data_IF_690243539956
#
_entry.id   IF_690243539956
#
_cell.length_a   1.000
_cell.length_b   1.000
_cell.length_c   1.000
_cell.angle_alpha   90.00
_cell.angle_beta   90.00
_cell.angle_gamma   90.00
#
_symmetry.space_group_name_H-M   'P 1'
#
loop_
_entity.id
_entity.type
_entity.pdbx_description
1 polymer ?
#
# COMPACT_ATOMS: atom_id res chain seq x y z
N UNK A 1 -14.43 -0.89 28.58
CA UNK A 1 -14.49 -2.27 27.75
C UNK A 1 -15.83 -1.92 26.63
N UNK A 2 -15.17 -1.41 25.33
CA UNK A 2 -16.49 -1.91 24.53
C UNK A 2 -15.84 -2.39 23.82
N UNK A 3 -15.99 -3.07 23.02
CA UNK A 3 -15.66 -4.48 21.66
C UNK A 3 -15.88 -3.64 20.78
N UNK A 4 -15.72 -2.54 19.95
CA UNK A 4 -16.17 -2.64 19.16
C UNK A 4 -16.00 -3.77 17.72
N UNK A 5 -17.24 -4.79 17.81
CA UNK A 5 -16.89 -6.19 16.65
C UNK A 5 -17.41 -5.17 15.32
N UNK A 6 -16.21 -5.26 14.47
CA UNK A 6 -16.26 -4.53 13.28
C UNK A 6 -16.50 -6.00 12.39
N UNK A 7 -18.06 -5.99 12.01
CA UNK A 7 -18.69 -6.68 11.47
C UNK A 7 -17.93 -6.42 10.02
N UNK A 8 -17.05 -7.63 9.84
CA UNK A 8 -16.24 -7.68 8.66
C UNK A 8 -17.28 -8.00 7.26
N UNK A 9 -17.69 -6.89 6.77
CA UNK A 9 -18.73 -7.39 5.76
C UNK A 9 -17.93 -8.29 4.51
N UNK A 10 -17.17 -8.85 4.40
CA UNK A 10 -16.46 -9.71 3.30
C UNK A 10 -17.59 -10.65 2.90
N UNK A 11 -17.97 -10.03 1.49
CA UNK A 11 -18.92 -11.05 0.26
C UNK A 11 -17.95 -12.28 0.43
N UNK A 12 -19.06 -13.23 0.31
CA UNK A 12 -18.61 -14.62 0.44
C UNK A 12 -17.43 -15.50 -1.03
N UNK A 13 -17.72 -14.36 -2.14
CA UNK A 13 -16.38 -14.37 -2.63
C UNK A 13 -14.95 -14.25 -2.39
N UNK A 14 -14.73 -12.90 -1.55
CA UNK A 14 -13.43 -12.77 -1.14
C UNK A 14 -13.31 -13.71 0.26
N UNK A 15 -14.05 -14.62 0.57
CA UNK A 15 -13.42 -15.44 1.66
C UNK A 15 -12.89 -17.05 0.60
N UNK A 16 -13.05 -16.96 -0.21
CA UNK A 16 -12.92 -18.20 -0.96
C UNK A 16 -11.57 -17.61 -1.73
N UNK A 17 -11.20 -16.58 -2.06
CA UNK A 17 -10.16 -16.30 -2.90
C UNK A 17 -8.81 -16.26 -1.89
N UNK A 18 -7.74 -17.30 -2.45
CA UNK A 18 -6.79 -17.11 -1.11
C UNK A 18 -5.56 -15.84 -1.33
N UNK A 19 -4.65 -15.76 -0.37
CA UNK A 19 -3.18 -14.76 -1.83
C UNK A 19 -3.10 -14.74 -2.88
N UNK A 20 -2.76 -15.78 -3.50
CA UNK A 20 -2.40 -15.99 -4.69
C UNK A 20 -3.68 -15.69 -5.49
N UNK A 21 -5.07 -15.73 -5.49
CA UNK A 21 -5.68 -15.38 -6.25
C UNK A 21 -6.24 -13.95 -6.62
N UNK A 22 -5.51 -12.85 -5.32
CA UNK A 22 -5.80 -11.58 -5.21
C UNK A 22 -4.38 -10.88 -5.91
N UNK A 23 -3.08 -12.18 -6.25
CA UNK A 23 -2.11 -11.38 -6.35
C UNK A 23 -2.50 -11.94 -8.25
N UNK A 24 -3.11 -12.68 -8.65
CA UNK A 24 -2.83 -12.66 -9.96
C UNK A 24 -3.70 -12.26 -10.12
N UNK A 25 -5.00 -11.63 -9.91
CA UNK A 25 -6.03 -11.06 -10.09
C UNK A 25 -4.80 -9.41 -10.51
N UNK A 26 -3.97 -8.92 -9.30
CA UNK A 26 -3.67 -7.89 -9.64
C UNK A 26 -2.41 -7.55 -10.30
N UNK A 27 -2.06 -8.38 -11.04
CA UNK A 27 -0.63 -8.88 -11.54
C UNK A 27 -1.32 -8.92 -13.22
N UNK A 28 -2.99 -9.28 -13.56
CA UNK A 28 -3.19 -9.35 -14.73
C UNK A 28 -4.31 -7.71 -15.00
N UNK A 29 -4.28 -7.41 -13.56
CA UNK A 29 -4.94 -5.76 -13.98
C UNK A 29 -4.02 -5.10 -14.36
N UNK A 30 -2.44 -5.08 -13.60
CA UNK A 30 -1.26 -4.75 -14.47
C UNK A 30 -0.95 -5.07 -15.41
N UNK A 31 -0.81 -6.05 -15.77
CA UNK A 31 -0.16 -6.36 -17.25
C UNK A 31 -1.38 -6.01 -18.78
N UNK A 32 -2.71 -5.92 -18.29
CA UNK A 32 -3.87 -5.46 -18.85
C UNK A 32 -3.44 -3.95 -19.40
N UNK A 33 -3.81 -3.18 -18.21
CA UNK A 33 -3.79 -2.12 -18.13
C UNK A 33 -2.38 -1.29 -18.63
N UNK A 34 -1.23 -1.98 -18.73
CA UNK A 34 0.08 -1.26 -19.09
C UNK A 34 0.35 -1.86 -20.67
N UNK A 35 0.07 -2.84 -20.91
CA UNK A 35 0.11 -3.56 -22.15
C UNK A 35 -0.67 -3.05 -23.32
N UNK A 36 -1.85 -2.22 -22.71
CA UNK A 36 -2.69 -2.20 -23.82
C UNK A 36 -2.47 -0.52 -24.40
N UNK A 37 -2.26 -0.31 -25.44
CA UNK A 37 -2.16 1.31 -26.50
C UNK A 37 -3.26 1.57 -27.25
N UNK A 38 -2.90 3.00 -26.69
CA UNK A 38 -4.20 3.86 -27.78
C UNK A 38 -5.41 3.92 -27.27
N UNK A 39 -6.38 3.44 -28.39
CA UNK A 39 -7.82 3.33 -28.80
C UNK A 39 -8.51 2.17 -27.29
N UNK A 40 -7.75 0.86 -26.97
CA UNK A 40 -7.86 0.34 -26.59
C UNK A 40 -7.62 0.11 -24.14
N UNK A 41 -7.54 1.20 -24.43
CA UNK A 41 -6.76 1.76 -22.85
C UNK A 41 -8.25 1.70 -22.16
N UNK A 42 -8.80 2.33 -22.72
CA UNK A 42 -10.36 3.00 -22.15
C UNK A 42 -11.07 1.91 -21.93
N UNK A 43 -11.37 0.73 -23.13
CA UNK A 43 -12.25 -0.38 -22.84
C UNK A 43 -11.60 -1.45 -21.70
N UNK A 44 -10.16 -1.44 -22.15
CA UNK A 44 -9.05 -2.07 -20.74
C UNK A 44 -9.23 -1.91 -19.21
N UNK A 45 -9.40 -0.34 -19.37
CA UNK A 45 -9.54 0.23 -18.19
C UNK A 45 -10.93 0.56 -17.51
N UNK A 46 -11.96 0.23 -18.24
CA UNK A 46 -13.32 -0.35 -17.77
C UNK A 46 -13.70 -1.51 -17.44
N UNK A 47 -13.62 -2.44 -18.08
CA UNK A 47 -13.23 -3.89 -17.77
C UNK A 47 -12.31 -4.49 -16.37
N UNK A 48 -11.26 -3.57 -16.22
CA UNK A 48 -10.51 -3.95 -15.35
C UNK A 48 -11.05 -2.89 -13.76
N UNK A 49 -11.52 -1.99 -13.91
CA UNK A 49 -12.40 -1.10 -12.79
C UNK A 49 -13.63 -2.25 -12.92
N UNK A 50 -14.80 -3.04 -13.90
CA UNK A 50 -15.93 -3.56 -13.62
C UNK A 50 -15.45 -4.73 -12.46
N UNK A 51 -14.51 -5.62 -12.66
CA UNK A 51 -13.65 -6.42 -12.29
C UNK A 51 -13.69 -6.31 -11.07
N UNK A 52 -13.13 -5.63 -10.76
CA UNK A 52 -12.19 -4.79 -9.33
C UNK A 52 -13.34 -4.18 -8.47
N UNK A 53 -14.38 -3.93 -9.23
CA UNK A 53 -15.56 -2.95 -8.65
C UNK A 53 -17.06 -4.52 -7.90
N UNK A 54 -16.66 -5.52 -8.84
CA UNK A 54 -17.52 -6.79 -8.78
C UNK A 54 -17.01 -7.00 -7.26
N UNK A 55 -15.55 -7.44 -7.39
CA UNK A 55 -14.48 -8.22 -6.06
C UNK A 55 -14.80 -7.61 -4.83
N UNK A 56 -14.26 -5.73 -5.40
CA UNK A 56 -14.01 -5.31 -4.15
C UNK A 56 -15.25 -3.90 -4.50
N UNK A 57 -16.37 -3.93 -3.76
CA UNK A 57 -16.86 -2.70 -3.70
C UNK A 57 -16.82 -1.02 -3.02
N UNK A 58 -15.67 -1.77 -1.76
CA UNK A 58 -15.93 -0.59 -1.24
C UNK A 58 -14.73 0.64 -1.44
N UNK A 59 -13.29 0.28 -2.13
CA UNK A 59 -12.48 1.41 -2.51
C UNK A 59 -12.84 2.83 -3.23
N UNK A 60 -14.29 2.16 -4.41
CA UNK A 60 -14.54 3.41 -5.20
C UNK A 60 -14.79 5.08 -4.66
N UNK A 61 -15.43 4.60 -3.38
CA UNK A 61 -15.75 5.21 -2.86
C UNK A 61 -14.46 6.71 -2.47
N UNK A 62 -13.67 6.03 -2.09
CA UNK A 62 -12.44 6.47 -1.75
C UNK A 62 -11.39 7.47 -2.60
N UNK A 63 -11.46 6.71 -3.74
CA UNK A 63 -11.33 7.64 -5.04
C UNK A 63 -12.11 8.65 -5.71
N UNK A 64 -13.38 8.64 -5.58
CA UNK A 64 -14.65 9.58 -5.64
C UNK A 64 -14.42 10.46 -4.71
N UNK A 65 -13.19 11.13 -3.84
CA UNK A 65 -13.50 12.30 -3.00
C UNK A 65 -12.98 13.08 -3.57
N UNK A 66 -13.21 14.38 -3.57
CA UNK A 66 -12.91 15.81 -4.44
C UNK A 66 -11.17 15.97 -4.00
N UNK A 67 -11.23 15.85 -2.85
CA UNK A 67 -9.75 15.76 -3.23
C UNK A 67 -8.32 14.89 -3.90
N UNK A 68 -9.15 13.62 -4.20
CA UNK A 68 -8.56 12.79 -5.21
C UNK A 68 -8.87 13.13 -6.42
N UNK A 69 -9.46 13.71 -6.91
CA UNK A 69 -9.95 14.41 -8.43
C UNK A 69 -9.63 15.84 -8.60
N UNK A 70 -9.16 16.36 -7.41
CA UNK A 70 -7.76 17.97 -7.91
C UNK A 70 -6.68 17.31 -7.96
N UNK A 71 -6.29 15.71 -7.15
CA UNK A 71 -4.83 15.52 -7.77
C UNK A 71 -4.80 14.87 -9.23
N UNK A 72 -6.23 14.34 -9.63
CA UNK A 72 -6.00 13.99 -10.64
C UNK A 72 -6.17 14.67 -11.83
N UNK A 73 -6.71 15.98 -11.72
CA UNK A 73 -6.76 16.98 -12.46
C UNK A 73 -5.59 17.38 -12.90
N UNK A 74 -4.93 17.71 -11.98
CA UNK A 74 -3.90 18.43 -11.81
C UNK A 74 -2.29 17.41 -12.85
N UNK A 75 -2.78 16.01 -12.70
CA UNK A 75 -1.63 15.38 -13.50
C UNK A 75 -2.82 15.26 -15.22
N UNK A 76 -3.46 15.65 -15.33
CA UNK A 76 -4.24 15.35 -16.34
C UNK A 76 -3.85 17.19 -17.44
N UNK A 77 -4.24 18.13 -16.08
CA UNK A 77 -4.08 19.78 -17.23
C UNK A 77 -2.80 19.85 -17.91
N UNK A 78 -1.48 19.64 -17.57
CA UNK A 78 -0.45 19.52 -18.22
C UNK A 78 -0.33 19.39 -19.46
N UNK A 79 -0.72 17.80 -19.74
CA UNK A 79 -0.38 16.95 -20.61
C UNK A 79 -1.26 17.55 -21.94
N UNK A 80 -2.09 18.65 -21.93
CA UNK A 80 -3.10 19.06 -22.32
C UNK A 80 -2.93 20.72 -23.24
N UNK A 81 -2.05 20.84 -22.42
CA UNK A 81 -0.92 22.30 -22.62
C UNK A 81 0.32 21.52 -23.57
N UNK A 82 1.22 21.19 -23.11
CA UNK A 82 2.79 19.88 -23.39
C UNK A 82 2.72 19.37 -24.66
N UNK A 83 1.34 18.57 -24.84
CA UNK A 83 1.56 17.30 -26.10
C UNK A 83 0.53 17.79 -27.05
N UNK A 84 1.11 17.62 -28.38
CA UNK A 84 0.04 17.68 -29.26
C UNK A 84 0.58 18.88 -30.48
N UNK A 85 -0.11 19.01 -31.28
CA UNK A 85 -0.51 20.22 -32.40
C UNK A 85 -1.85 21.38 -31.67
N UNK A 86 -1.48 22.65 -31.80
CA UNK A 86 -2.93 23.47 -31.40
C UNK A 86 -3.97 23.27 -32.30
N UNK A 87 -4.41 22.75 -32.58
CA UNK A 87 -5.25 22.16 -33.84
C UNK A 87 -6.62 22.56 -33.35
N UNK A 88 -7.02 23.56 -32.46
CA UNK A 88 -8.63 24.27 -31.70
C UNK A 88 -8.29 24.96 -30.85
N UNK A 89 -9.70 25.86 -31.37
CA UNK A 89 -9.90 27.21 -30.32
C UNK A 89 -11.17 26.84 -29.66
N UNK A 90 -11.46 26.31 -28.44
CA UNK A 90 -12.69 26.91 -27.42
C UNK A 90 -12.53 27.59 -26.81
N UNK A 91 -12.88 28.62 -25.97
CA UNK A 91 -13.12 29.92 -25.51
C UNK A 91 -11.41 30.64 -25.47
N UNK A 92 -11.59 30.90 -26.50
CA UNK A 92 -9.78 31.87 -26.32
C UNK A 92 -8.73 30.99 -26.10
N UNK A 93 -8.60 29.72 -25.41
CA UNK A 93 -7.59 28.40 -25.12
C UNK A 93 -7.40 27.94 -26.14
N UNK A 94 -6.27 27.70 -27.13
CA UNK A 94 -5.82 26.80 -27.61
C UNK A 94 -5.66 25.44 -26.87
N UNK A 95 -6.53 24.61 -27.37
CA UNK A 95 -6.73 23.18 -26.84
C UNK A 95 -6.01 21.70 -27.56
N UNK A 96 -5.08 21.27 -27.41
CA UNK A 96 -4.56 19.86 -28.00
C UNK A 96 -5.77 19.11 -28.04
N UNK A 97 -6.39 18.43 -29.27
CA UNK A 97 -6.79 17.05 -29.32
C UNK A 97 -6.02 16.15 -28.90
N UNK A 98 -4.98 15.57 -29.08
CA UNK A 98 -3.87 14.62 -28.67
C UNK A 98 -3.48 14.74 -27.50
N UNK A 99 -3.21 15.98 -26.73
CA UNK A 99 -3.26 16.37 -25.00
C UNK A 99 -4.72 15.80 -24.40
N UNK A 100 -5.39 15.70 -25.14
CA UNK A 100 -6.43 15.56 -24.31
C UNK A 100 -6.67 14.00 -24.18
N UNK A 101 -6.33 13.21 -25.23
CA UNK A 101 -6.46 11.80 -25.58
C UNK A 101 -5.83 11.20 -24.63
N UNK A 102 -4.21 11.79 -24.74
CA UNK A 102 -3.24 10.98 -24.01
C UNK A 102 -2.93 11.20 -22.55
N UNK A 103 -3.92 12.74 -22.26
CA UNK A 103 -4.38 13.40 -20.82
C UNK A 103 -5.34 12.30 -20.29
N UNK A 104 -6.18 11.19 -20.75
CA UNK A 104 -7.25 10.92 -20.27
C UNK A 104 -6.49 9.47 -20.18
N UNK A 105 -6.08 8.94 -21.54
CA UNK A 105 -5.60 7.56 -20.98
C UNK A 105 -4.16 7.26 -19.87
N UNK A 106 -3.33 8.52 -19.19
CA UNK A 106 -2.89 8.64 -18.32
C UNK A 106 -3.52 8.70 -17.00
N UNK A 107 -4.83 9.06 -17.28
CA UNK A 107 -5.90 9.31 -16.01
C UNK A 107 -6.37 7.83 -15.58
N UNK A 108 -6.80 7.02 -16.69
CA UNK A 108 -7.69 5.71 -16.63
C UNK A 108 -6.42 4.82 -16.08
N UNK A 109 -4.95 4.95 -16.20
CA UNK A 109 -4.39 4.07 -16.02
C UNK A 109 -4.09 4.79 -14.87
N UNK A 110 -4.28 5.13 -13.99
CA UNK A 110 -3.52 5.81 -13.04
C UNK A 110 -4.88 5.42 -11.73
N UNK A 111 -6.06 5.63 -12.34
CA UNK A 111 -7.16 5.28 -11.64
C UNK A 111 -7.18 3.75 -10.75
N UNK A 112 -7.22 2.62 -12.61
CA UNK A 112 -7.15 1.52 -12.23
C UNK A 112 -5.87 0.93 -11.36
N UNK A 113 -4.76 1.65 -11.70
CA UNK A 113 -3.50 0.80 -10.88
C UNK A 113 -3.50 1.69 -9.05
N UNK A 114 -4.18 3.03 -8.79
CA UNK A 114 -4.00 2.95 -7.07
C UNK A 114 -5.54 2.62 -6.67
N UNK A 115 -7.09 2.42 -7.48
CA UNK A 115 -7.17 1.27 -7.42
C UNK A 115 -7.33 -0.23 -6.97
N UNK A 116 -6.54 -1.16 -7.60
CA UNK A 116 -5.36 -2.38 -7.64
C UNK A 116 -4.94 -2.30 -6.17
N UNK A 117 -4.26 -1.16 -6.24
CA UNK A 117 -2.87 -1.28 -5.56
C UNK A 117 -3.92 -1.15 -3.82
N UNK A 118 -4.72 -0.34 -3.61
CA UNK A 118 -5.83 -0.75 -2.49
C UNK A 118 -6.30 -1.42 -2.42
N UNK A 119 -6.81 -1.89 -3.35
CA UNK A 119 -7.46 -3.83 -3.20
C UNK A 119 -6.37 -4.82 -2.42
N UNK A 120 -5.49 -4.37 -3.24
CA UNK A 120 -4.42 -5.63 -2.78
C UNK A 120 -4.13 -5.07 -1.46
N UNK A 121 -3.59 -4.29 -1.31
CA UNK A 121 -2.87 -3.78 0.28
C UNK A 121 -4.16 -4.16 1.18
N UNK A 122 -5.24 -3.89 1.05
CA UNK A 122 -6.82 -3.94 1.89
C UNK A 122 -6.90 -5.71 1.96
N UNK A 123 -6.81 -6.42 1.03
CA UNK A 123 -6.91 -7.87 0.86
C UNK A 123 -5.64 -9.09 1.36
N UNK A 124 -5.10 -8.56 1.25
CA UNK A 124 -3.53 -9.25 1.17
C UNK A 124 -2.37 -9.05 2.54
N UNK A 125 -2.72 -9.62 3.74
CA UNK A 125 -2.01 -9.15 5.00
C UNK A 125 -0.32 -9.38 4.76
N UNK A 126 0.57 -8.32 5.30
CA UNK A 126 1.76 -8.34 5.43
C UNK A 126 2.64 -9.94 5.72
N UNK A 127 2.04 -10.66 6.56
CA UNK A 127 1.99 -11.74 6.90
C UNK A 127 2.44 -12.65 5.39
N UNK A 128 1.20 -12.78 5.23
CA UNK A 128 0.87 -13.59 3.82
C UNK A 128 2.02 -13.39 3.04
N UNK A 129 2.27 -11.89 2.53
CA UNK A 129 3.30 -11.25 1.60
C UNK A 129 4.38 -12.11 2.02
N UNK A 130 5.08 -12.22 3.47
CA UNK A 130 5.93 -12.59 4.04
C UNK A 130 6.20 -13.87 3.15
N UNK A 131 5.35 -14.79 3.43
CA UNK A 131 5.21 -16.86 3.43
C UNK A 131 5.88 -16.79 1.84
N UNK A 132 4.93 -15.77 1.12
CA UNK A 132 5.09 -16.03 -0.60
C UNK A 132 6.63 -15.87 -0.98
N UNK A 133 7.49 -14.93 -0.41
CA UNK A 133 8.65 -14.42 -0.78
C UNK A 133 9.24 -15.45 0.60
N UNK A 134 9.03 -16.03 1.40
CA UNK A 134 10.01 -17.27 1.78
C UNK A 134 9.93 -18.81 0.64
N UNK A 135 8.77 -18.30 -0.11
CA UNK A 135 8.63 -19.65 -1.32
C UNK A 135 9.02 -19.80 -2.42
N UNK A 136 9.43 -18.61 -2.80
CA UNK A 136 10.46 -17.82 -3.95
C UNK A 136 12.02 -17.68 -3.74
N UNK A 137 12.19 -18.83 -2.40
CA UNK A 137 13.70 -18.84 -2.23
C UNK A 137 14.24 -18.33 -1.22
N UNK A 138 13.61 -17.13 -0.32
CA UNK A 138 14.15 -16.18 0.41
C UNK A 138 14.17 -16.88 1.85
N UNK A 139 14.43 -17.76 1.79
CA UNK A 139 14.22 -18.50 3.48
C UNK A 139 14.74 -17.74 4.47
N UNK A 140 13.63 -17.29 5.66
CA UNK A 140 14.20 -16.78 7.07
C UNK A 140 13.84 -15.67 7.06
N UNK A 141 13.29 -14.94 5.89
CA UNK A 141 11.87 -13.49 5.71
C UNK A 141 11.21 -13.52 6.24
N UNK A 142 10.23 -14.78 6.33
CA UNK A 142 9.07 -14.80 7.38
C UNK A 142 9.13 -14.80 8.34
N UNK A 143 10.28 -15.37 8.87
CA UNK A 143 10.76 -15.05 10.20
C UNK A 143 11.54 -13.60 10.63
N UNK A 144 12.12 -13.00 9.75
CA UNK A 144 11.93 -11.95 9.93
C UNK A 144 11.20 -10.67 9.92
N UNK A 145 10.34 -11.23 9.22
CA UNK A 145 9.47 -9.73 8.97
C UNK A 145 8.20 -10.73 10.03
N UNK A 146 8.19 -11.93 10.26
CA UNK A 146 7.28 -12.12 12.06
C UNK A 146 7.89 -11.27 12.87
N UNK A 147 9.25 -11.60 13.16
CA UNK A 147 9.64 -10.49 14.79
C UNK A 147 9.82 -9.40 13.83
N UNK A 148 9.32 -8.37 12.94
CA UNK A 148 9.33 -6.99 13.08
C UNK A 148 8.46 -6.53 13.34
N UNK A 149 7.36 -7.72 12.75
CA UNK A 149 5.83 -6.90 13.12
C UNK A 149 5.43 -7.23 14.55
N UNK A 150 5.59 -8.57 15.19
CA UNK A 150 5.45 -8.40 16.92
C UNK A 150 6.35 -6.94 17.34
N UNK A 151 7.27 -6.74 17.29
CA UNK A 151 7.79 -5.51 17.55
C UNK A 151 7.47 -4.08 17.46
N UNK A 152 6.58 -4.05 16.34
CA UNK A 152 6.32 -2.87 15.59
C UNK A 152 5.45 -2.17 16.84
N UNK A 153 4.33 -2.52 16.90
CA UNK A 153 3.42 -1.81 17.86
C UNK A 153 4.07 -1.64 19.04
N UNK A 154 5.28 -2.44 19.57
CA UNK A 154 5.38 -2.09 21.04
C UNK A 154 6.23 -0.28 20.64
N UNK A 155 7.45 -0.69 19.96
CA UNK A 155 8.09 0.64 19.08
C UNK A 155 7.48 1.61 19.04
N UNK A 156 6.25 1.14 18.61
CA UNK A 156 5.08 2.73 18.30
C UNK A 156 4.70 3.39 19.43
N UNK A 157 4.20 2.14 20.75
CA UNK A 157 3.88 3.00 21.34
C UNK A 157 5.11 3.66 22.63
N UNK A 158 6.10 2.84 22.39
CA UNK A 158 7.60 3.64 22.91
C UNK A 158 8.37 4.84 22.17
N UNK A 159 7.72 4.93 20.73
CA UNK A 159 8.16 6.32 19.82
C UNK A 159 6.77 7.61 20.63
N UNK A 160 5.90 6.90 20.73
CA UNK A 160 4.98 7.82 20.79
C UNK A 160 4.77 8.55 22.25
N UNK A 161 5.00 7.74 23.37
CA UNK A 161 5.81 8.07 24.39
C UNK A 161 6.82 9.40 24.60
N UNK A 162 7.87 8.65 24.23
CA UNK A 162 8.93 9.52 24.11
C UNK A 162 9.08 10.90 22.98
N UNK A 163 7.96 11.15 22.24
CA UNK A 163 7.60 11.94 21.78
C UNK A 163 6.62 12.85 22.41
N UNK A 164 5.44 12.68 22.99
CA UNK A 164 4.81 13.22 23.93
C UNK A 164 5.87 13.90 24.66
N UNK A 165 6.63 13.21 25.98
CA UNK A 165 7.21 13.58 26.47
C UNK A 165 8.62 14.77 26.25
N UNK A 166 9.08 14.76 25.12
CA UNK A 166 9.76 15.64 24.17
C UNK A 166 8.91 16.87 24.04
N UNK A 167 7.76 16.67 23.46
CA UNK A 167 6.70 17.71 23.79
C UNK A 167 6.29 18.89 24.53
N UNK A 168 6.10 18.20 25.70
CA UNK A 168 5.72 18.77 26.84
C UNK A 168 6.69 19.37 27.69
N UNK A 169 7.83 18.63 27.35
CA UNK A 169 9.01 19.77 27.69
C UNK A 169 9.31 20.72 26.96
N UNK A 170 8.51 21.15 26.00
CA UNK A 170 8.91 22.36 25.26
C UNK A 170 10.48 22.25 24.30
N UNK A 171 10.93 21.07 23.99
CA UNK A 171 12.58 20.82 23.41
C UNK A 171 11.86 21.16 21.83
N UNK A 172 10.72 20.26 21.62
CA UNK A 172 10.28 20.67 19.88
C UNK A 172 10.27 22.57 19.34
N UNK A 173 10.17 23.30 20.37
CA UNK A 173 9.82 24.70 20.06
C UNK A 173 11.35 25.53 20.26
N UNK A 174 12.15 24.88 20.94
CA UNK A 174 13.84 25.40 20.58
C UNK A 174 14.70 24.79 19.97
N UNK A 175 14.60 23.47 19.69
CA UNK A 175 15.87 22.78 19.30
C UNK A 175 15.28 21.50 18.93
N UNK A 176 14.48 22.03 17.75
CA UNK A 176 14.06 20.46 16.89
C UNK A 176 15.04 19.36 16.47
N UNK A 177 16.26 19.88 16.24
CA UNK A 177 17.34 19.28 15.74
C UNK A 177 17.32 18.19 16.58
N UNK A 178 17.97 19.01 18.12
CA UNK A 178 18.42 18.24 19.25
C UNK A 178 17.48 16.99 19.76
N UNK A 179 16.22 17.25 19.90
CA UNK A 179 14.79 16.75 20.10
C UNK A 179 15.00 15.30 19.26
N UNK A 180 14.95 15.56 17.64
CA UNK A 180 15.02 14.65 17.21
C UNK A 180 16.42 13.34 16.87
N UNK A 181 16.85 13.74 17.80
CA UNK A 181 18.12 13.26 17.94
C UNK A 181 17.95 12.76 19.18
N UNK A 182 17.84 12.73 20.58
CA UNK A 182 17.00 12.30 21.38
C UNK A 182 16.28 11.22 21.13
N UNK A 183 14.61 11.75 20.38
CA UNK A 183 14.20 10.30 20.02
C UNK A 183 14.45 9.67 19.63
N UNK A 184 15.33 9.78 18.46
CA UNK A 184 16.43 8.63 17.47
C UNK A 184 16.88 7.52 18.12
N UNK A 185 17.80 7.85 19.28
CA UNK A 185 18.33 7.23 20.23
C UNK A 185 17.78 6.43 20.92
N UNK A 186 16.70 7.42 21.40
CA UNK A 186 15.95 6.33 22.08
C UNK A 186 15.16 5.33 21.43
N UNK A 187 14.78 5.77 20.90
CA UNK A 187 14.05 4.45 19.69
C UNK A 187 15.00 3.53 19.44
N UNK A 188 16.10 3.69 19.01
CA UNK A 188 17.70 2.79 18.20
C UNK A 188 17.97 2.28 20.05
N UNK A 189 18.25 2.57 21.16
CA UNK A 189 18.35 1.75 22.28
C UNK A 189 17.06 0.57 22.85
N UNK A 190 15.62 1.40 22.49
CA UNK A 190 14.90 0.32 23.16
C UNK A 190 14.79 -0.56 22.18
N UNK A 191 14.75 -0.66 20.79
CA UNK A 191 14.97 -1.53 19.65
C UNK A 191 15.85 -2.58 19.83
N UNK A 192 17.41 -2.41 20.21
CA UNK A 192 18.60 -3.01 20.31
C UNK A 192 18.53 -3.66 21.75
N UNK A 193 17.54 -3.19 22.84
CA UNK A 193 17.45 -3.83 24.05
C UNK A 193 16.53 -5.07 23.37
N UNK A 194 15.19 -4.95 23.12
CA UNK A 194 14.14 -5.91 22.76
C UNK A 194 14.80 -6.82 21.65
N UNK A 195 15.98 -6.75 20.52
CA UNK A 195 16.36 -7.36 19.83
C UNK A 195 16.97 -8.44 20.76
N UNK A 196 17.93 -8.17 21.46
CA UNK A 196 18.76 -8.72 22.62
C UNK A 196 18.00 -10.09 23.72
N UNK A 197 16.33 -9.26 24.00
CA UNK A 197 15.61 -10.28 24.49
C UNK A 197 14.81 -11.60 23.93
N UNK A 198 14.74 -10.57 22.35
CA UNK A 198 14.09 -11.79 21.88
C UNK A 198 15.32 -13.00 21.14
N UNK A 199 16.53 -12.65 20.37
CA UNK A 199 17.46 -13.39 20.41
C UNK A 199 17.90 -14.49 21.25
N UNK A 200 18.01 -14.05 22.65
CA UNK A 200 18.34 -14.45 24.11
C UNK A 200 17.08 -15.55 24.14
N UNK A 201 15.41 -15.02 23.78
CA UNK A 201 14.53 -16.50 23.98
C UNK A 201 14.39 -17.51 23.11
N UNK A 202 15.27 -17.10 21.76
CA UNK A 202 15.03 -17.88 20.94
C UNK A 202 16.11 -18.33 21.11
N UNK A 203 17.47 -18.40 21.63
CA UNK A 203 18.46 -19.08 21.56
C UNK A 203 17.93 -20.67 23.06
N UNK A 204 17.52 -19.81 24.10
CA UNK A 204 16.58 -20.76 25.19
C UNK A 204 15.53 -21.57 24.84
N UNK A 205 14.94 -21.83 23.60
CA UNK A 205 14.23 -22.52 22.87
C UNK A 205 14.80 -23.30 21.50
N UNK A 206 15.86 -23.17 21.66
CA UNK A 206 16.50 -23.91 20.70
C UNK A 206 16.34 -23.75 19.17
N UNK A 207 16.03 -22.56 19.21
CA UNK A 207 15.69 -22.17 17.82
C UNK A 207 16.91 -21.89 16.30
N UNK A 208 17.04 -23.28 15.55
CA UNK A 208 17.89 -23.21 14.64
C UNK A 208 16.93 -22.41 13.00
N UNK A 209 17.72 -20.81 12.80
CA UNK A 209 16.79 -20.46 11.78
C UNK A 209 16.51 -21.34 10.38
N UNK A 210 17.73 -22.33 10.36
CA UNK A 210 17.20 -23.51 8.83
C UNK A 210 15.76 -24.03 9.24
N UNK A 211 15.65 -24.35 10.38
CA UNK A 211 13.91 -25.15 10.50
C UNK A 211 13.24 -24.37 10.86
N UNK A 212 12.85 -23.36 10.81
CA UNK A 212 12.15 -22.54 11.00
C UNK A 212 10.77 -22.61 10.27
N UNK A 213 9.52 -23.30 10.55
CA UNK A 213 8.12 -23.64 10.00
C UNK A 213 7.91 -22.28 9.20
N UNK A 214 7.57 -22.34 7.68
CA UNK A 214 7.31 -21.06 6.79
C UNK A 214 5.76 -20.42 7.58
N UNK A 215 5.16 -19.03 7.44
CA UNK A 215 4.23 -18.80 7.56
C UNK A 215 3.40 -19.43 7.19
N UNK A 216 2.05 -19.93 7.87
CA UNK A 216 0.95 -20.76 7.13
C UNK A 216 0.12 -19.18 5.99
N UNK A 217 0.26 -19.59 4.89
CA UNK A 217 -0.74 -18.90 3.93
C UNK A 217 -2.02 -19.49 3.64
N UNK A 218 -3.14 -18.43 4.08
CA UNK A 218 -4.06 -18.47 3.97
C UNK A 218 -4.49 -19.11 2.25
N UNK A 219 -4.89 -20.25 2.13
CA UNK A 219 -5.04 -21.40 0.96
C UNK A 219 -6.44 -20.90 1.46
N UNK A 220 -7.30 -20.23 0.25
CA UNK A 220 -8.56 -19.98 -0.14
C UNK A 220 -9.13 -21.72 -0.52
N UNK A 221 -10.34 -22.00 0.23
CA UNK A 221 -11.05 -22.93 -0.54
C UNK A 221 -11.84 -22.69 -1.97
#
# INVERSE_FOLDING_TARGET
>A
MRAEIAVDYRRPAQASLGTYGHLAIFGWVLAMIMLTTDYVVLVAGALCLSVLALIYPNPFKRVLRLRWLIWMLLLVVPTIFFFGEHDSVFAGITYSSEGLAIGIQIAVRFIVLIIAIQNLTCAVDISSMAGLLERFGLHGLGFAIGVALNLLPALETSASQAWYTLKMRGGLRRQRWRGCQLLVITIITNALKRAEEVSLAAELRAFSPEKSRPFPIQQGS
#
